data_IF_834742042191
#
_entry.id   IF_834742042191
#
_cell.length_a   1.000
_cell.length_b   1.000
_cell.length_c   1.000
_cell.angle_alpha   90.00
_cell.angle_beta   90.00
_cell.angle_gamma   90.00
#
_symmetry.space_group_name_H-M   'P 1'
#
loop_
_entity.id
_entity.type
_entity.pdbx_description
1 polymer ?
#
# COMPACT_ATOMS: atom_id res chain seq x y z
N UNK A 1 16.13 6.74 -13.81
CA UNK A 1 16.56 7.64 -14.25
C UNK A 1 16.40 8.14 -15.63
N UNK A 2 16.87 9.21 -15.96
CA UNK A 2 17.35 9.34 -17.47
C UNK A 2 18.02 8.61 -18.29
N UNK A 3 19.41 8.19 -17.05
CA UNK A 3 20.36 7.54 -17.44
C UNK A 3 20.47 6.02 -17.72
N UNK A 4 19.17 5.34 -17.65
CA UNK A 4 19.02 3.84 -18.00
C UNK A 4 18.13 3.63 -19.19
N UNK A 5 18.65 3.06 -19.47
CA UNK A 5 18.43 2.36 -21.00
C UNK A 5 17.87 0.91 -21.38
N UNK A 6 16.80 0.32 -21.25
CA UNK A 6 15.98 -1.19 -21.28
C UNK A 6 16.18 -1.32 -22.74
N UNK A 7 16.78 -2.22 -23.10
CA UNK A 7 17.22 -2.95 -24.66
C UNK A 7 16.02 -3.36 -25.25
N UNK A 8 15.10 -3.76 -24.30
CA UNK A 8 13.77 -4.70 -24.88
C UNK A 8 12.95 -4.43 -23.81
N UNK A 9 12.48 -3.04 -24.14
CA UNK A 9 11.15 -2.93 -23.14
C UNK A 9 10.00 -3.44 -23.34
N UNK A 10 9.75 -3.61 -24.55
CA UNK A 10 8.41 -4.22 -25.08
C UNK A 10 8.49 -5.98 -24.19
N UNK A 11 9.52 -6.34 -23.99
CA UNK A 11 9.60 -7.80 -22.97
C UNK A 11 9.82 -7.67 -21.38
N UNK A 12 10.00 -6.38 -21.14
CA UNK A 12 10.25 -6.18 -19.64
C UNK A 12 8.74 -6.95 -18.74
N UNK A 13 7.83 -6.77 -18.73
CA UNK A 13 6.87 -7.03 -18.23
C UNK A 13 6.66 -8.85 -18.08
N UNK A 14 7.31 -9.05 -19.55
CA UNK A 14 7.68 -10.54 -19.23
C UNK A 14 8.30 -11.51 -18.58
N UNK A 15 9.79 -10.87 -18.78
CA UNK A 15 10.54 -10.53 -17.84
C UNK A 15 10.70 -10.98 -16.00
N UNK A 16 9.91 -9.84 -15.98
CA UNK A 16 9.32 -9.33 -14.36
C UNK A 16 8.38 -10.91 -13.76
N UNK A 17 7.42 -11.20 -14.83
CA UNK A 17 6.85 -11.92 -14.35
C UNK A 17 7.59 -13.39 -14.38
N UNK A 18 8.43 -13.45 -15.06
CA UNK A 18 9.06 -15.12 -15.23
C UNK A 18 10.01 -15.22 -14.13
N UNK A 19 10.87 -13.73 -13.50
CA UNK A 19 11.11 -14.22 -12.35
C UNK A 19 10.73 -14.09 -11.16
N UNK A 20 9.21 -13.99 -11.08
CA UNK A 20 8.10 -14.11 -10.05
C UNK A 20 7.64 -15.39 -9.69
N UNK A 21 7.58 -15.86 -10.76
CA UNK A 21 6.99 -17.33 -11.11
C UNK A 21 8.24 -18.08 -10.94
N UNK A 22 9.42 -17.75 -11.16
CA UNK A 22 10.57 -18.85 -10.73
C UNK A 22 10.61 -18.71 -9.30
N UNK A 23 10.90 -17.28 -8.88
CA UNK A 23 10.90 -17.33 -7.47
C UNK A 23 10.30 -18.14 -6.44
N UNK A 24 8.85 -18.02 -6.90
CA UNK A 24 7.70 -18.35 -6.27
C UNK A 24 7.91 -20.25 -6.25
N UNK A 25 8.29 -20.36 -7.27
CA UNK A 25 8.29 -22.34 -8.04
C UNK A 25 9.46 -22.47 -6.72
N UNK A 26 10.61 -21.83 -7.06
CA UNK A 26 12.00 -22.28 -6.39
C UNK A 26 11.98 -22.17 -5.08
N UNK A 27 10.97 -21.14 -4.06
CA UNK A 27 11.48 -20.54 -2.68
C UNK A 27 10.42 -21.05 -2.43
N UNK A 28 9.85 -21.84 -2.08
CA UNK A 28 8.71 -22.68 -0.97
C UNK A 28 7.43 -21.58 -0.89
N UNK A 29 7.29 -20.64 -1.43
CA UNK A 29 6.06 -19.66 -1.89
C UNK A 29 4.57 -20.27 -2.00
N UNK A 30 3.95 -19.81 -1.45
CA UNK A 30 2.65 -20.58 -2.01
C UNK A 30 2.29 -19.42 -3.30
N UNK A 31 1.92 -20.20 -4.37
CA UNK A 31 0.72 -19.63 -5.32
C UNK A 31 -0.75 -19.39 -5.21
N UNK A 32 -0.33 -17.91 -5.30
CA UNK A 32 -2.09 -17.80 -4.70
C UNK A 32 -2.89 -16.86 -5.69
N UNK A 33 -2.94 -16.81 -7.03
CA UNK A 33 -3.16 -15.86 -7.94
C UNK A 33 -4.03 -16.75 -8.79
N UNK A 34 -5.60 -16.33 -9.20
CA UNK A 34 -6.74 -17.01 -9.55
C UNK A 34 -6.64 -16.31 -11.36
N UNK A 35 -7.04 -17.34 -11.99
CA UNK A 35 -7.11 -17.06 -13.84
C UNK A 35 -8.25 -15.94 -14.10
N UNK A 36 -9.05 -16.50 -13.62
CA UNK A 36 -10.35 -16.01 -13.69
C UNK A 36 -10.93 -15.70 -12.00
N UNK A 37 -11.31 -14.15 -11.70
CA UNK A 37 -11.56 -13.45 -10.56
C UNK A 37 -13.00 -14.07 -9.67
N UNK A 38 -13.84 -14.29 -11.24
CA UNK A 38 -15.34 -14.22 -11.00
C UNK A 38 -15.60 -15.60 -11.26
N UNK A 39 -15.83 -16.40 -12.24
CA UNK A 39 -16.19 -17.76 -12.30
C UNK A 39 -15.39 -19.05 -12.06
N UNK A 40 -14.46 -19.18 -13.15
CA UNK A 40 -13.63 -20.56 -13.15
C UNK A 40 -12.68 -20.16 -11.65
N UNK A 41 -11.95 -19.26 -11.26
CA UNK A 41 -11.10 -19.38 -10.37
C UNK A 41 -9.82 -20.27 -10.04
N UNK A 42 -9.54 -20.48 -11.43
CA UNK A 42 -8.15 -21.76 -11.45
C UNK A 42 -6.91 -20.80 -11.01
N UNK A 43 -5.98 -21.63 -10.33
CA UNK A 43 -4.70 -21.36 -10.08
C UNK A 43 -4.14 -20.95 -11.19
N UNK A 44 -2.99 -19.91 -11.10
CA UNK A 44 -2.23 -19.90 -12.20
C UNK A 44 -0.91 -20.69 -12.24
N UNK A 45 -0.24 -21.35 -11.22
CA UNK A 45 0.52 -22.03 -11.13
C UNK A 45 2.24 -21.62 -11.02
N UNK A 46 2.05 -20.02 -11.27
CA UNK A 46 2.96 -19.28 -11.07
C UNK A 46 3.26 -17.66 -10.06
N UNK A 47 1.99 -18.33 -9.56
CA UNK A 47 1.85 -16.48 -9.01
C UNK A 47 1.89 -15.13 -9.61
N UNK A 48 1.57 -15.46 -10.77
CA UNK A 48 1.48 -14.44 -11.84
C UNK A 48 0.14 -14.50 -12.20
N UNK A 49 0.11 -13.16 -12.78
CA UNK A 49 0.52 -12.05 -13.12
C UNK A 49 1.24 -10.90 -12.11
N UNK A 50 2.30 -10.15 -11.73
CA UNK A 50 2.27 -9.64 -10.98
C UNK A 50 1.54 -8.43 -11.56
N UNK A 51 1.48 -7.14 -10.26
CA UNK A 51 0.85 -5.47 -10.20
C UNK A 51 2.35 -4.87 -10.65
N UNK A 52 2.68 -4.60 -12.37
CA UNK A 52 3.85 -4.18 -11.91
C UNK A 52 3.85 -2.65 -12.70
N UNK A 53 4.07 -0.89 -11.92
CA UNK A 53 4.20 -0.24 -11.91
C UNK A 53 5.55 0.42 -12.60
N UNK A 54 5.24 1.17 -13.06
CA UNK A 54 6.90 1.64 -13.65
C UNK A 54 6.47 3.29 -13.92
N UNK A 55 7.40 3.83 -13.28
CA UNK A 55 7.62 5.62 -13.01
C UNK A 55 9.13 5.88 -13.34
N UNK A 56 9.14 7.25 -14.13
CA UNK A 56 10.54 8.01 -14.76
C UNK A 56 10.41 8.97 -13.83
N UNK A 57 12.15 8.78 -13.22
CA UNK A 57 12.13 10.04 -12.07
C UNK A 57 13.27 10.76 -12.73
N UNK A 58 13.55 11.60 -12.51
CA UNK A 58 15.08 12.70 -12.23
C UNK A 58 16.39 11.99 -11.56
N UNK A 59 16.05 11.11 -10.61
CA UNK A 59 16.99 10.59 -9.97
C UNK A 59 17.49 9.50 -10.63
N UNK A 60 19.10 9.53 -10.87
CA UNK A 60 19.87 8.59 -11.53
C UNK A 60 19.50 6.68 -11.31
N UNK A 61 19.80 6.28 -11.93
CA UNK A 61 19.70 4.70 -11.35
C UNK A 61 18.01 3.60 -12.28
N UNK A 62 18.53 2.88 -11.73
CA UNK A 62 17.21 2.09 -11.45
C UNK A 62 16.67 1.77 -10.09
N UNK A 63 15.67 2.15 -9.71
CA UNK A 63 14.84 1.99 -8.13
C UNK A 63 14.11 0.82 -8.34
N UNK A 64 13.95 -0.37 -7.86
CA UNK A 64 12.91 -1.84 -7.82
C UNK A 64 12.65 -1.51 -6.36
N UNK A 65 10.87 -1.28 -6.13
CA UNK A 65 10.68 -1.64 -4.90
C UNK A 65 9.43 -2.96 -5.57
N UNK A 66 9.53 -3.46 -4.20
CA UNK A 66 9.01 -5.35 -3.90
C UNK A 66 8.01 -5.09 -2.86
N UNK A 67 6.53 -5.30 -3.34
CA UNK A 67 5.68 -5.51 -1.93
C UNK A 67 5.13 -6.82 -1.84
N UNK A 68 5.27 -7.67 -1.44
CA UNK A 68 4.85 -9.29 -0.84
C UNK A 68 3.48 -8.72 -0.23
N UNK A 69 2.27 -8.69 -0.91
CA UNK A 69 0.87 -7.89 -0.11
C UNK A 69 -0.19 -9.36 -0.03
N UNK A 70 -0.43 -9.32 0.95
CA UNK A 70 -1.33 -10.36 1.43
C UNK A 70 -2.87 -10.39 0.79
N UNK A 71 -3.73 -11.19 1.07
CA UNK A 71 -4.75 -11.11 0.27
C UNK A 71 -6.00 -10.76 0.86
N UNK A 72 -5.95 -11.49 2.37
CA UNK A 72 -6.49 -10.93 3.69
C UNK A 72 -6.54 -9.30 4.30
N UNK A 73 -4.91 -8.68 3.89
CA UNK A 73 -4.70 -7.00 4.22
C UNK A 73 -4.94 -6.29 2.65
N UNK A 74 -5.29 -7.09 1.70
CA UNK A 74 -5.48 -6.31 0.33
C UNK A 74 -7.15 -6.03 0.50
N UNK A 75 -8.19 -7.13 0.91
CA UNK A 75 -9.38 -6.80 1.33
C UNK A 75 -9.64 -5.94 2.03
N UNK A 76 -8.94 -5.22 3.25
CA UNK A 76 -8.92 -4.22 4.00
C UNK A 76 -8.84 -2.80 3.59
N UNK A 77 -8.72 -2.93 2.35
CA UNK A 77 -8.27 -1.82 1.61
C UNK A 77 -9.73 -0.96 1.12
N UNK A 78 -9.85 0.63 1.24
CA UNK A 78 -11.10 0.93 1.05
C UNK A 78 -10.83 2.91 0.16
N UNK A 79 -11.76 3.02 -0.71
CA UNK A 79 -11.42 4.29 -1.28
C UNK A 79 -12.63 5.09 -0.87
N UNK A 80 -12.86 6.03 -0.98
CA UNK A 80 -13.66 7.48 -0.48
C UNK A 80 -13.28 8.31 -1.85
N UNK A 81 -14.69 8.84 -2.01
CA UNK A 81 -14.91 10.16 -2.96
C UNK A 81 -15.65 11.11 -1.97
N UNK A 82 -14.82 12.17 -1.07
CA UNK A 82 -15.08 13.17 0.09
C UNK A 82 -15.04 14.24 -1.30
N UNK A 83 -16.24 14.87 -0.32
CA UNK A 83 -16.46 16.56 -0.51
C UNK A 83 -15.42 17.29 -0.22
N UNK A 84 -15.00 17.95 -1.29
CA UNK A 84 -14.12 19.05 -0.86
C UNK A 84 -14.06 19.53 0.26
N UNK A 85 -15.37 19.66 0.75
CA UNK A 85 -15.21 20.65 2.15
C UNK A 85 -15.16 19.74 3.40
N UNK A 86 -15.09 18.48 3.20
CA UNK A 86 -14.53 17.90 4.49
C UNK A 86 -13.51 17.81 4.98
N UNK A 87 -13.24 17.88 6.42
CA UNK A 87 -12.11 18.62 7.39
C UNK A 87 -11.34 17.16 7.46
N UNK A 88 -10.37 17.98 8.57
CA UNK A 88 -9.53 16.68 9.22
C UNK A 88 -10.37 15.76 10.37
N UNK A 89 -11.29 16.43 11.10
CA UNK A 89 -11.52 15.62 12.40
C UNK A 89 -12.51 14.64 11.20
N UNK A 90 -13.44 15.02 10.45
CA UNK A 90 -14.30 13.92 9.30
C UNK A 90 -13.30 12.96 8.77
N UNK A 91 -11.92 13.39 8.54
CA UNK A 91 -10.78 12.41 7.96
C UNK A 91 -10.64 11.57 9.23
N UNK A 92 -9.95 11.64 10.23
CA UNK A 92 -9.90 11.08 11.42
C UNK A 92 -10.75 10.21 11.90
N UNK A 93 -12.38 10.94 11.79
CA UNK A 93 -13.01 9.83 12.29
C UNK A 93 -13.44 8.43 10.83
N UNK A 94 -13.58 8.81 9.90
CA UNK A 94 -13.67 7.99 8.77
C UNK A 94 -12.61 6.88 8.94
N UNK A 95 -11.47 6.76 9.13
CA UNK A 95 -10.12 6.24 8.76
C UNK A 95 -10.50 5.22 10.24
N UNK A 96 -10.63 5.88 11.75
CA UNK A 96 -11.01 5.39 12.86
C UNK A 96 -12.09 4.24 12.34
N UNK A 97 -13.20 4.44 11.85
CA UNK A 97 -14.48 3.62 11.49
C UNK A 97 -13.75 2.62 10.82
N UNK A 98 -13.25 2.62 9.39
CA UNK A 98 -12.72 1.80 8.73
C UNK A 98 -12.14 0.38 9.64
N UNK A 99 -10.82 1.13 10.64
CA UNK A 99 -10.30 0.27 11.46
C UNK A 99 -11.03 -0.50 12.27
N UNK A 100 -11.51 -0.02 12.67
CA UNK A 100 -12.52 -0.36 14.17
C UNK A 100 -13.59 -1.35 13.70
N UNK A 101 -13.93 -1.18 11.82
CA UNK A 101 -14.83 -2.30 11.45
C UNK A 101 -14.31 -3.68 10.98
N UNK A 102 -12.64 -3.35 10.72
CA UNK A 102 -11.88 -4.36 9.76
C UNK A 102 -10.42 -4.86 10.01
N UNK A 103 -10.01 -4.13 11.23
CA UNK A 103 -8.24 -4.31 10.94
C UNK A 103 -8.94 -5.76 11.82
N UNK A 104 -9.56 -6.42 12.59
CA UNK A 104 -8.81 -8.00 13.23
C UNK A 104 -9.15 -8.82 11.85
N UNK A 105 -9.58 -8.65 10.44
CA UNK A 105 -9.30 -9.43 9.30
C UNK A 105 -8.04 -9.00 8.81
N UNK A 106 -7.46 -8.39 9.56
CA UNK A 106 -5.99 -7.65 9.17
C UNK A 106 -4.85 -7.90 9.58
N UNK A 107 -4.74 -8.90 10.23
CA UNK A 107 -3.67 -9.48 11.51
C UNK A 107 -3.07 -8.75 12.50
N UNK A 108 -4.07 -7.34 13.17
CA UNK A 108 -2.78 -6.48 13.56
C UNK A 108 -2.13 -6.95 14.61
N UNK A 109 -1.24 -5.86 15.46
CA UNK A 109 -0.70 -4.70 14.59
C UNK A 109 -0.63 -4.30 12.78
N UNK A 110 -1.89 -3.34 12.75
CA UNK A 110 -1.70 -3.02 11.29
C UNK A 110 -0.19 -1.98 11.11
N UNK A 111 0.07 -1.43 9.75
CA UNK A 111 0.45 -0.05 9.57
C UNK A 111 -0.75 0.17 8.50
N UNK A 112 -1.17 1.18 9.08
CA UNK A 112 -2.45 2.10 8.30
C UNK A 112 -1.64 3.21 6.93
N UNK A 113 -1.69 3.12 6.24
CA UNK A 113 -1.37 4.02 4.89
C UNK A 113 -2.77 4.38 4.36
N UNK A 114 -2.29 6.15 4.13
CA UNK A 114 -3.59 6.77 3.58
C UNK A 114 -3.12 7.71 2.53
N UNK A 115 -3.94 7.64 1.64
CA UNK A 115 -3.94 8.53 0.01
C UNK A 115 -4.86 9.99 -0.21
N UNK A 116 -4.24 10.89 -0.13
CA UNK A 116 -5.45 11.87 0.10
C UNK A 116 -4.70 12.61 -1.45
N UNK A 117 -5.97 13.21 -2.23
CA UNK A 117 -6.19 14.05 -3.31
C UNK A 117 -5.78 12.77 -4.70
N UNK A 118 -5.01 13.51 -5.33
CA UNK A 118 -5.44 12.75 -7.10
C UNK A 118 -6.03 12.61 -7.52
N UNK A 119 -6.73 11.14 -8.17
CA UNK A 119 -7.71 10.61 -9.24
C UNK A 119 -8.09 9.35 -8.15
N UNK A 120 -9.52 8.96 -8.32
CA UNK A 120 -9.44 7.27 -7.49
C UNK A 120 -8.23 6.50 -7.93
N UNK A 121 -7.52 6.30 -8.95
CA UNK A 121 -6.92 5.25 -9.33
C UNK A 121 -5.29 5.99 -8.50
N UNK A 122 -5.28 7.05 -8.19
CA UNK A 122 -3.74 7.66 -8.44
C UNK A 122 -3.64 7.74 -6.41
N UNK A 123 -5.05 7.79 -6.05
CA UNK A 123 -5.12 7.92 -4.29
C UNK A 123 -4.87 6.55 -3.48
N UNK A 124 -5.56 5.59 -4.65
CA UNK A 124 -4.88 3.94 -4.05
C UNK A 124 -3.83 3.62 -4.16
N UNK A 125 -2.60 4.19 -5.25
CA UNK A 125 -1.74 4.00 -5.22
C UNK A 125 -0.63 4.89 -4.17
N UNK A 126 -1.02 5.85 -3.70
CA UNK A 126 -0.50 6.57 -2.84
C UNK A 126 -0.66 5.88 -1.64
N UNK A 127 -1.84 5.98 -1.21
CA UNK A 127 -2.25 4.74 0.22
C UNK A 127 -1.26 3.57 0.29
N UNK A 128 -1.31 3.00 -0.89
CA UNK A 128 -0.59 1.56 -0.81
C UNK A 128 1.02 2.11 -0.71
N UNK A 129 1.43 3.29 -0.99
CA UNK A 129 2.76 3.93 -1.10
C UNK A 129 3.36 4.10 0.48
N UNK A 130 2.19 4.73 0.93
CA UNK A 130 1.89 5.43 2.58
C UNK A 130 2.04 3.87 3.70
N UNK A 131 1.38 2.91 3.17
CA UNK A 131 1.55 1.68 4.28
C UNK A 131 2.91 0.85 3.59
N UNK A 132 3.64 0.90 2.75
CA UNK A 132 4.91 0.28 2.89
C UNK A 132 6.13 1.31 3.16
N UNK A 133 5.65 2.47 3.39
CA UNK A 133 6.90 3.83 3.63
C UNK A 133 8.13 2.94 4.89
N UNK A 134 8.86 3.16 4.65
CA UNK A 134 10.33 3.04 6.28
C UNK A 134 9.28 4.14 7.06
N UNK A 135 9.09 3.25 8.36
CA UNK A 135 8.55 3.70 9.62
C UNK A 135 10.03 4.63 9.94
N UNK A 136 10.61 4.65 10.07
CA UNK A 136 11.70 6.02 10.31
C UNK A 136 12.03 7.02 9.22
N UNK A 137 10.66 7.37 8.46
CA UNK A 137 10.92 7.85 7.81
C UNK A 137 9.31 8.56 7.83
N UNK A 138 9.30 10.41 8.49
CA UNK A 138 8.26 10.99 8.49
C UNK A 138 7.80 11.81 7.36
N UNK A 139 6.71 11.92 7.54
CA UNK A 139 5.95 13.05 6.39
C UNK A 139 6.81 14.17 6.29
N UNK A 140 7.90 14.42 5.51
CA UNK A 140 8.28 15.90 5.25
C UNK A 140 7.63 17.19 5.50
N UNK A 141 6.34 17.34 5.25
CA UNK A 141 5.06 18.10 5.48
C UNK A 141 4.59 18.01 6.87
N UNK A 142 4.47 19.03 7.41
CA UNK A 142 4.44 19.02 9.51
C UNK A 142 2.97 18.70 9.89
N UNK A 143 2.19 18.85 8.83
CA UNK A 143 0.34 19.28 8.79
C UNK A 143 0.23 17.48 9.06
N UNK A 144 0.68 16.98 7.67
CA UNK A 144 0.79 15.45 7.57
C UNK A 144 0.89 15.01 8.31
N UNK A 145 2.51 14.80 9.08
CA UNK A 145 2.88 14.65 10.53
C UNK A 145 1.83 14.01 11.37
N UNK A 146 1.32 15.61 12.00
CA UNK A 146 0.62 15.92 13.25
C UNK A 146 -0.60 15.06 12.55
N UNK A 147 -0.96 14.90 11.73
CA UNK A 147 -2.70 14.25 11.16
C UNK A 147 -1.94 12.76 11.58
N UNK A 148 -0.76 12.04 10.94
CA UNK A 148 -0.30 10.75 11.36
C UNK A 148 -0.31 10.29 12.72
N UNK A 149 0.07 11.16 13.19
CA UNK A 149 0.36 11.30 14.78
C UNK A 149 -0.68 10.69 15.59
N UNK A 150 -2.09 12.11 15.30
CA UNK A 150 -3.47 11.66 15.75
C UNK A 150 -4.43 10.54 15.29
N UNK A 151 -3.96 10.19 14.03
CA UNK A 151 -4.44 9.21 13.43
C UNK A 151 -4.14 7.80 14.28
N UNK A 152 -2.67 8.04 14.66
CA UNK A 152 -2.18 6.67 15.19
C UNK A 152 -2.73 6.72 16.24
N UNK A 153 -2.56 7.80 17.70
CA UNK A 153 -3.22 8.04 18.83
C UNK A 153 -4.45 6.90 18.86
N UNK A 154 -5.33 7.77 18.35
CA UNK A 154 -6.69 7.22 18.12
C UNK A 154 -7.36 5.87 17.95
N UNK A 155 -6.47 5.21 16.72
CA UNK A 155 -6.49 4.12 16.18
C UNK A 155 -6.00 3.14 17.97
N UNK A 156 -5.12 3.09 18.75
CA UNK A 156 -4.22 2.28 19.46
C UNK A 156 -5.50 3.03 20.82
N UNK A 157 -5.61 4.23 20.87
CA UNK A 157 -7.01 4.21 22.66
C UNK A 157 -7.89 3.33 21.66
N UNK A 158 -8.20 2.71 20.82
CA UNK A 158 -9.45 1.86 20.71
C UNK A 158 -9.80 0.59 21.64
N UNK A 159 -8.15 0.29 22.33
CA UNK A 159 -7.81 -1.04 23.08
C UNK A 159 -8.20 -2.19 22.28
N UNK A 160 -8.25 -2.36 20.81
CA UNK A 160 -8.54 -3.68 19.92
C UNK A 160 -7.28 -4.51 20.02
N UNK A 161 -5.98 -3.85 19.67
CA UNK A 161 -4.89 -4.48 20.12
C UNK A 161 -4.46 -5.68 19.28
N UNK A 162 -3.30 -6.26 19.34
CA UNK A 162 -2.87 -7.67 18.65
C UNK A 162 -3.81 -8.33 18.62
N UNK A 163 -3.95 -8.94 17.00
CA UNK A 163 -4.73 -9.74 17.06
C UNK A 163 -6.65 -9.40 17.30
N UNK A 164 -6.82 -8.27 17.42
CA UNK A 164 -8.09 -7.90 18.15
C UNK A 164 -8.55 -8.96 19.59
N UNK A 165 -7.40 -9.00 20.06
CA UNK A 165 -7.29 -9.89 21.68
C UNK A 165 -7.17 -8.54 22.71
N UNK A 166 -7.81 -7.75 22.12
CA UNK A 166 -7.33 -6.52 23.65
C UNK A 166 -5.85 -6.05 23.56
N UNK A 167 -5.49 -4.94 23.69
CA UNK A 167 -4.21 -4.32 24.22
C UNK A 167 -4.50 -2.58 23.58
N UNK A 168 -2.82 -2.25 23.80
CA UNK A 168 -2.64 -0.83 23.52
C UNK A 168 -2.40 -0.85 21.98
N UNK A 169 -2.07 -2.13 21.33
CA UNK A 169 -1.24 -2.10 20.22
C UNK A 169 -1.76 -2.24 18.79
N UNK A 170 -2.98 -1.61 18.51
CA UNK A 170 -3.89 -1.93 17.07
C UNK A 170 -3.07 -1.51 16.24
N UNK A 171 -2.19 -0.67 15.54
CA UNK A 171 -1.58 -0.07 14.71
C UNK A 171 0.05 0.37 15.25
N UNK A 172 0.96 -0.03 14.72
CA UNK A 172 2.50 0.15 14.60
C UNK A 172 2.59 1.84 14.35
N UNK A 173 2.04 1.90 12.68
CA UNK A 173 2.03 3.12 12.05
C UNK A 173 1.57 3.96 11.56
N UNK A 174 0.99 4.81 11.47
CA UNK A 174 0.32 5.58 10.21
C UNK A 174 1.02 6.42 9.42
N UNK A 175 0.83 6.42 8.22
CA UNK A 175 1.51 7.17 7.05
C UNK A 175 0.40 7.81 5.95
N UNK A 176 0.58 8.61 5.79
CA UNK A 176 -0.07 9.95 5.09
C UNK A 176 1.13 10.29 3.61
N UNK A 177 0.52 9.74 2.48
CA UNK A 177 0.88 10.76 0.82
C UNK A 177 -0.42 11.20 0.54
N UNK A 178 0.20 12.14 0.05
CA UNK A 178 -0.99 13.08 -0.64
C UNK A 178 -0.50 13.93 -2.35
N UNK A 179 -1.44 14.28 -2.92
CA UNK A 179 -1.24 14.76 -4.02
C UNK A 179 -2.45 15.81 -4.42
N UNK A 180 -1.88 16.60 -5.47
CA UNK A 180 -2.39 17.29 -6.22
C UNK A 180 -3.36 16.62 -6.57
N UNK A 181 -5.00 17.32 -6.33
CA UNK A 181 -6.66 16.93 -6.96
C UNK A 181 -7.48 17.80 -7.77
N UNK A 182 -8.59 17.47 -8.32
CA UNK A 182 -9.36 18.64 -8.81
C UNK A 182 -10.05 18.88 -7.91
N UNK A 183 -10.02 20.60 -7.76
CA UNK A 183 -11.32 21.33 -6.62
C UNK A 183 -12.04 20.71 -6.03
N UNK A 184 -12.99 20.06 -7.10
CA UNK A 184 -14.54 19.72 -6.89
C UNK A 184 -14.60 18.53 -6.42
N UNK A 185 -13.19 17.76 -6.03
CA UNK A 185 -12.74 16.30 -5.49
C UNK A 185 -11.84 16.02 -4.52
N UNK A 186 -11.97 15.62 -3.47
CA UNK A 186 -11.05 15.22 -2.14
C UNK A 186 -11.14 13.20 -2.20
N UNK A 187 -9.87 12.90 -3.06
CA UNK A 187 -10.12 11.32 -2.81
C UNK A 187 -9.70 10.87 -1.60
N UNK A 188 -9.75 9.74 -0.73
CA UNK A 188 -8.95 9.57 0.15
C UNK A 188 -8.66 7.74 0.26
N UNK A 189 -8.12 7.21 0.27
CA UNK A 189 -8.02 5.49 0.57
C UNK A 189 -6.95 5.30 1.68
N UNK A 190 -7.64 4.47 2.15
CA UNK A 190 -7.37 3.79 3.07
C UNK A 190 -6.46 2.17 2.88
N UNK A 191 -5.45 1.99 3.28
CA UNK A 191 -4.90 1.00 3.09
C UNK A 191 -4.14 0.44 4.39
N UNK A 192 -4.42 -0.91 4.17
CA UNK A 192 -3.92 -1.63 5.61
C UNK A 192 -2.90 -2.98 5.33
N UNK A 193 -1.91 -2.67 6.08
CA UNK A 193 -0.30 -3.60 5.75
C UNK A 193 -0.63 -4.72 6.87
N UNK A 194 -1.13 -5.74 7.00
CA UNK A 194 -0.30 -6.80 8.21
C UNK A 194 0.52 -6.56 9.43
N UNK A 195 0.62 -7.77 9.90
CA UNK A 195 2.05 -8.05 10.71
C UNK A 195 2.98 -8.40 9.91
N UNK A 196 2.63 -9.02 8.86
CA UNK A 196 3.73 -9.83 8.00
C UNK A 196 3.61 -8.42 6.65
N UNK A 197 3.92 -6.96 6.84
CA UNK A 197 4.32 -6.13 5.99
C UNK A 197 6.32 -6.64 5.88
N UNK A 198 6.03 -7.34 4.24
CA UNK A 198 7.03 -7.89 3.49
C UNK A 198 7.05 -7.01 2.12
N UNK A 199 8.43 -6.25 2.19
CA UNK A 199 8.96 -5.18 1.42
C UNK A 199 10.55 -5.05 1.13
N UNK A 200 10.59 -4.98 -0.16
CA UNK A 200 12.32 -5.12 -0.45
C UNK A 200 12.20 -4.18 -1.48
N UNK A 201 13.37 -3.00 -1.19
CA UNK A 201 14.17 -2.35 -2.08
C UNK A 201 15.23 -2.36 -2.64
N UNK A 202 15.46 -1.95 -3.55
CA UNK A 202 17.22 -1.52 -4.17
C UNK A 202 17.32 -1.19 -5.39
N UNK A 203 18.64 -0.20 -5.20
CA UNK A 203 18.82 1.00 -6.13
C UNK A 203 19.95 0.39 -7.19
N UNK A 204 19.90 0.04 -8.35
CA UNK A 204 20.90 -0.32 -9.42
C UNK A 204 21.42 0.92 -9.64
N UNK A 205 22.29 1.74 -9.58
CA UNK A 205 22.96 2.59 -10.37
C UNK A 205 23.49 2.40 -11.63
N UNK A 206 23.94 3.47 -12.66
CA UNK A 206 24.61 3.69 -14.20
C UNK A 206 25.70 2.52 -13.44
N UNK A 207 26.91 1.94 -14.34
CA UNK A 207 27.96 1.50 -14.24
C UNK A 207 28.60 2.89 -14.52
#
# INVERSE_FOLDING_TARGET
GSDICIKDSSSLNSLLNQAVADTYTSNYLRKSIVSDPLYERKNTSGNTPAVIHTSFTSSPGLHIKIYLKGGGSENCSYLYMLNPSTGEDEIIELVLDVVKKNVTKCCPPVIVGIGVGGTSSEVVKLARTASFRNLEIRNPDKRYRQLEEKILNVINETGIGPQGLGGKTTALACNIEYAPCHMASLPLAVFMSCHSTRRADSKISPP
#
